data_IF_725548672318
#
_entry.id   IF_725548672318
#
_cell.length_a   1.000
_cell.length_b   1.000
_cell.length_c   1.000
_cell.angle_alpha   90.00
_cell.angle_beta   90.00
_cell.angle_gamma   90.00
#
_symmetry.space_group_name_H-M   'P 1'
#
loop_
_entity.id
_entity.type
_entity.pdbx_description
1 polymer ?
#
# COMPACT_ATOMS: atom_id res chain seq x y z
N UNK A 1 -15.27 21.91 1.49
CA UNK A 1 -15.57 21.43 0.05
C UNK A 1 -14.68 22.72 -0.93
N UNK A 2 -14.93 23.69 -0.99
CA UNK A 2 -14.12 25.24 -1.13
C UNK A 2 -12.46 24.56 -1.59
N UNK A 3 -11.90 24.28 -0.03
CA UNK A 3 -10.48 24.24 0.09
C UNK A 3 -10.21 22.97 -0.45
N UNK A 4 -10.60 21.79 -0.72
CA UNK A 4 -11.02 20.57 -1.46
C UNK A 4 -10.88 20.91 -3.17
N UNK A 5 -11.52 22.19 -3.54
CA UNK A 5 -11.65 21.85 -4.80
C UNK A 5 -10.39 23.01 -5.28
N UNK A 6 -9.43 24.23 -4.24
CA UNK A 6 -8.27 24.65 -4.72
C UNK A 6 -7.54 23.77 -4.13
N UNK A 7 -7.48 22.61 -3.31
CA UNK A 7 -6.65 22.17 -3.22
C UNK A 7 -5.98 20.93 -4.48
N UNK A 8 -6.91 20.61 -5.59
CA UNK A 8 -7.05 19.89 -7.09
C UNK A 8 -6.56 20.71 -7.80
N UNK A 9 -6.37 22.02 -7.81
CA UNK A 9 -5.88 22.91 -8.83
C UNK A 9 -4.43 22.90 -8.65
N UNK A 10 -4.15 22.42 -7.28
CA UNK A 10 -2.04 22.82 -6.84
C UNK A 10 -1.08 21.36 -7.67
N UNK A 11 -0.19 21.30 -7.79
CA UNK A 11 0.44 20.19 -8.24
C UNK A 11 0.35 19.63 -7.54
N UNK A 12 0.68 18.72 -7.13
CA UNK A 12 1.07 17.66 -6.92
C UNK A 12 1.78 17.41 -5.18
N UNK A 13 3.07 18.06 -5.49
CA UNK A 13 4.21 17.90 -4.58
C UNK A 13 3.96 19.05 -4.12
N UNK A 14 3.65 20.30 -3.94
CA UNK A 14 3.21 21.40 -3.52
C UNK A 14 2.48 21.31 -2.80
N UNK A 15 0.87 20.36 -2.93
CA UNK A 15 0.13 19.73 -2.19
C UNK A 15 0.87 19.01 -1.03
N UNK A 16 1.91 18.22 -0.94
CA UNK A 16 2.33 17.51 -0.06
C UNK A 16 2.99 17.82 0.80
N UNK A 17 4.01 19.05 0.43
CA UNK A 17 4.12 20.06 1.23
C UNK A 17 3.92 20.86 2.08
N UNK A 18 2.84 21.23 1.95
CA UNK A 18 1.62 22.22 2.77
C UNK A 18 1.22 21.42 3.38
N UNK A 19 0.91 20.23 3.08
CA UNK A 19 -0.31 19.31 3.78
C UNK A 19 1.35 18.76 4.76
N UNK A 20 2.46 18.13 5.17
CA UNK A 20 3.28 18.15 5.62
C UNK A 20 3.57 19.41 6.79
N UNK A 21 3.56 20.37 6.18
CA UNK A 21 3.95 21.75 6.71
C UNK A 21 2.30 22.06 7.59
N UNK A 22 1.60 21.90 7.60
CA UNK A 22 0.10 22.22 8.53
C UNK A 22 0.38 21.22 9.16
N UNK A 23 0.48 19.60 9.50
CA UNK A 23 0.04 18.55 10.13
C UNK A 23 1.20 19.20 11.15
N UNK A 24 2.71 19.35 10.65
CA UNK A 24 3.60 19.83 11.48
C UNK A 24 3.19 21.01 12.68
N UNK A 25 2.88 22.25 11.90
CA UNK A 25 2.32 23.15 13.05
C UNK A 25 1.62 22.70 13.70
N UNK A 26 -0.20 21.83 13.48
CA UNK A 26 -0.38 21.42 14.46
C UNK A 26 -0.08 20.97 15.14
N UNK A 27 0.50 19.54 15.27
CA UNK A 27 1.43 19.08 16.19
C UNK A 27 2.11 19.83 17.11
N UNK A 28 2.70 21.08 16.72
CA UNK A 28 3.40 21.86 17.82
C UNK A 28 2.31 22.57 18.52
N UNK A 29 1.72 23.27 18.00
CA UNK A 29 0.40 23.59 18.56
C UNK A 29 -0.41 22.65 19.55
N UNK A 30 0.00 21.42 19.27
CA UNK A 30 -0.63 20.54 20.42
C UNK A 30 -2.18 20.15 19.69
N UNK A 31 -2.70 20.53 18.68
CA UNK A 31 -4.11 20.56 18.24
C UNK A 31 -3.93 19.38 17.56
N UNK A 32 -4.71 18.49 17.77
CA UNK A 32 -4.93 17.30 16.98
C UNK A 32 -6.24 16.87 16.11
N UNK A 33 -6.28 16.27 14.89
CA UNK A 33 -7.33 15.21 14.28
C UNK A 33 -8.63 15.45 15.09
N UNK A 34 -9.74 16.02 14.72
CA UNK A 34 -10.69 15.51 15.11
C UNK A 34 -11.74 15.21 13.96
N UNK A 35 -12.40 13.64 14.23
CA UNK A 35 -13.31 13.05 13.22
C UNK A 35 -14.53 12.76 13.85
N UNK A 36 -15.03 14.04 14.63
CA UNK A 36 -16.24 13.75 14.77
C UNK A 36 -17.59 14.22 13.75
N UNK A 37 -17.15 15.09 13.11
CA UNK A 37 -17.75 15.56 11.48
C UNK A 37 -17.87 14.18 10.15
N UNK A 38 -16.53 13.23 10.12
CA UNK A 38 -16.47 11.97 9.88
C UNK A 38 -17.03 11.22 10.30
N UNK A 39 -17.50 10.50 11.66
CA UNK A 39 -17.73 9.63 12.42
C UNK A 39 -19.69 10.00 12.00
N UNK A 40 -20.25 11.05 12.36
CA UNK A 40 -21.25 11.64 12.14
C UNK A 40 -22.01 11.46 10.21
N UNK A 41 -20.91 11.49 9.39
CA UNK A 41 -21.11 11.04 8.54
C UNK A 41 -20.95 9.52 7.69
N UNK A 42 -20.94 8.71 8.81
CA UNK A 42 -20.67 7.84 7.85
C UNK A 42 -21.66 7.16 7.24
N UNK A 43 -22.75 7.04 7.89
CA UNK A 43 -24.34 6.55 6.99
C UNK A 43 -23.84 7.23 5.87
N UNK A 44 -23.82 8.18 5.46
CA UNK A 44 -23.68 8.54 3.96
C UNK A 44 -22.88 8.37 3.23
N UNK A 45 -21.18 8.40 3.70
CA UNK A 45 -20.71 7.51 3.17
C UNK A 45 -20.78 5.71 2.64
N UNK A 46 -21.19 5.26 3.79
CA UNK A 46 -21.26 3.97 3.53
C UNK A 46 -22.54 4.12 1.95
N UNK A 47 -23.88 4.83 2.03
CA UNK A 47 -24.70 4.82 0.56
C UNK A 47 -23.90 5.27 -0.16
N UNK A 48 -22.94 6.21 -0.19
CA UNK A 48 -21.94 6.30 -1.44
C UNK A 48 -20.91 5.33 -2.17
N UNK A 49 -20.44 4.30 -0.87
CA UNK A 49 -20.16 3.25 -1.30
C UNK A 49 -21.32 2.57 -1.92
N UNK A 50 -21.93 1.81 -1.55
CA UNK A 50 -22.98 1.47 -2.43
C UNK A 50 -23.22 1.49 -3.46
N UNK A 51 -23.63 2.78 -3.26
CA UNK A 51 -23.80 3.52 -5.24
C UNK A 51 -22.29 3.56 -5.79
N UNK A 52 -21.58 3.53 -5.58
CA UNK A 52 -20.18 3.37 -5.72
C UNK A 52 -19.73 1.99 -6.47
N UNK A 53 -20.41 1.29 -5.87
CA UNK A 53 -20.28 -0.40 -5.86
C UNK A 53 -21.10 -0.99 -7.28
N UNK A 54 -21.95 -0.12 -7.43
CA UNK A 54 -23.33 -0.24 -8.95
C UNK A 54 -22.29 0.14 -9.83
N UNK A 55 -21.59 1.15 -9.84
CA UNK A 55 -20.41 1.47 -11.43
C UNK A 55 -19.25 0.52 -11.03
N UNK A 56 -19.24 0.08 -9.96
CA UNK A 56 -17.39 -1.06 -10.31
C UNK A 56 -17.84 -2.14 -10.65
N UNK A 57 -16.56 -2.60 -11.15
CA UNK A 57 -16.46 -4.40 -11.78
C UNK A 57 -16.23 -5.33 -10.28
N UNK A 58 -16.36 -4.81 -9.35
CA UNK A 58 -16.25 -6.27 -8.16
C UNK A 58 -17.87 -6.44 -7.81
N UNK A 59 -17.66 -7.60 -7.01
CA UNK A 59 -18.70 -8.39 -5.97
C UNK A 59 -18.41 -8.47 -4.59
N UNK A 60 -19.07 -7.93 -4.01
CA UNK A 60 -18.46 -8.23 -2.23
C UNK A 60 -19.26 -9.51 -1.53
N UNK A 61 -18.56 -10.58 -0.72
CA UNK A 61 -19.21 -11.58 -0.44
C UNK A 61 -18.74 -11.38 0.91
N UNK A 62 -19.49 -11.77 1.78
CA UNK A 62 -18.95 -11.64 3.50
C UNK A 62 -19.51 -13.13 3.78
N UNK A 63 -18.62 -14.03 4.53
CA UNK A 63 -18.53 -15.50 4.87
C UNK A 63 -18.08 -15.68 5.60
N UNK A 64 -18.41 -14.71 6.67
CA UNK A 64 -18.34 -14.74 8.63
C UNK A 64 -19.13 -15.10 8.82
N UNK A 65 -18.82 -16.38 9.71
CA UNK A 65 -19.90 -17.63 10.54
C UNK A 65 -20.15 -17.00 11.80
N UNK A 66 -19.65 -16.04 12.15
CA UNK A 66 -19.11 -15.85 13.97
C UNK A 66 -20.08 -14.80 14.01
N UNK A 67 -20.97 -14.79 14.96
CA UNK A 67 -21.75 -13.49 15.08
C UNK A 67 -21.15 -12.88 16.76
N UNK A 68 -20.46 -11.65 16.74
CA UNK A 68 -19.87 -11.21 17.66
C UNK A 68 -20.05 -9.63 17.94
N UNK A 69 -20.61 -9.58 19.45
CA UNK A 69 -20.83 -7.86 19.86
C UNK A 69 -19.35 -7.13 19.45
N UNK A 70 -19.02 -6.18 19.09
CA UNK A 70 -18.05 -5.33 18.89
C UNK A 70 -18.26 -4.66 20.85
N UNK A 71 -16.79 -4.72 21.52
CA UNK A 71 -16.72 -3.96 22.99
C UNK A 71 -17.18 -2.46 22.61
N UNK A 72 -17.56 -1.64 23.85
CA UNK A 72 -17.64 -0.15 23.63
C UNK A 72 -16.03 0.37 23.31
N UNK A 73 -15.35 -0.42 23.78
CA UNK A 73 -13.71 -0.58 23.44
C UNK A 73 -13.22 0.71 22.00
N UNK A 74 -12.36 1.43 21.73
CA UNK A 74 -11.78 1.22 20.21
C UNK A 74 -11.44 0.05 19.27
N UNK A 75 -11.56 0.27 18.11
CA UNK A 75 -11.61 -1.20 17.57
C UNK A 75 -10.09 -1.02 15.99
N UNK A 76 -9.35 -2.22 16.17
CA UNK A 76 -8.43 -1.49 15.43
C UNK A 76 -8.60 -2.97 14.46
N UNK A 77 -9.12 -2.30 13.22
CA UNK A 77 -9.61 -3.08 11.95
C UNK A 77 -8.46 -3.32 10.95
N UNK A 78 -8.12 -4.65 11.27
CA UNK A 78 -6.81 -5.21 10.01
C UNK A 78 -6.93 -6.41 9.08
N UNK A 79 -6.39 -5.62 8.08
CA UNK A 79 -7.30 -5.88 6.55
C UNK A 79 -6.14 -6.28 5.77
N UNK A 80 -6.19 -7.69 5.47
CA UNK A 80 -4.68 -7.86 3.92
C UNK A 80 -4.95 -7.09 2.51
N UNK A 81 -4.13 -6.01 2.18
CA UNK A 81 -4.15 -6.28 0.95
C UNK A 81 -4.08 -6.84 -0.26
N UNK A 82 -4.83 -6.89 -0.92
CA UNK A 82 -5.44 -7.99 -1.96
C UNK A 82 -5.33 -7.19 -3.59
N UNK A 83 -5.99 -6.18 -3.44
CA UNK A 83 -6.52 -5.34 -4.65
C UNK A 83 -6.62 -3.90 -4.82
N UNK A 84 -7.22 -3.57 -5.46
CA UNK A 84 -7.86 -1.91 -5.79
C UNK A 84 -9.13 -1.75 -5.19
N UNK A 85 -9.60 -2.70 -4.51
CA UNK A 85 -11.26 -2.01 -3.93
C UNK A 85 -11.11 -2.71 -3.01
N UNK A 86 -10.12 -3.22 -2.15
CA UNK A 86 -10.17 -3.93 -0.95
C UNK A 86 -10.28 -2.42 0.30
N UNK A 87 -10.23 -1.63 0.14
CA UNK A 87 -10.38 -0.32 1.00
C UNK A 87 -11.91 -0.53 1.28
N UNK A 88 -13.09 -0.33 0.25
CA UNK A 88 -14.14 -0.40 0.24
C UNK A 88 -14.85 -1.51 0.57
N UNK A 89 -14.52 -2.58 -0.02
CA UNK A 89 -15.05 -3.97 0.45
C UNK A 89 -14.68 -4.02 1.70
N UNK A 90 -13.63 -3.72 2.42
CA UNK A 90 -13.45 -3.91 4.07
C UNK A 90 -14.24 -2.83 4.88
N UNK A 91 -14.90 -1.89 4.01
CA UNK A 91 -15.34 -0.79 5.37
C UNK A 91 -16.66 -0.81 5.08
N UNK A 92 -16.85 -1.29 4.02
CA UNK A 92 -18.64 -2.16 3.92
C UNK A 92 -18.77 -3.23 4.37
N UNK A 93 -17.53 -4.34 4.60
CA UNK A 93 -18.32 -5.34 5.64
C UNK A 93 -18.00 -5.07 6.82
N UNK A 94 -17.61 -4.26 7.87
CA UNK A 94 -17.17 -4.13 9.44
C UNK A 94 -18.34 -3.21 9.17
N UNK A 95 -18.99 -2.30 9.05
CA UNK A 95 -20.22 -2.03 8.78
C UNK A 95 -20.31 -0.35 10.06
N UNK A 96 -19.18 -0.54 10.81
CA UNK A 96 -18.36 0.52 11.70
C UNK A 96 -17.60 1.73 10.79
N UNK A 97 -17.60 2.91 11.44
CA UNK A 97 -16.96 3.57 10.91
C UNK A 97 -15.46 3.89 11.31
N UNK A 98 -14.62 3.91 10.58
CA UNK A 98 -13.08 3.75 10.87
C UNK A 98 -12.37 4.22 10.36
N UNK A 99 -11.41 5.42 10.53
CA UNK A 99 -10.21 6.45 10.17
C UNK A 99 -9.19 5.03 9.47
N UNK A 100 -9.24 5.66 8.22
CA UNK A 100 -8.31 4.83 7.53
C UNK A 100 -6.63 5.29 7.74
N UNK A 101 -5.68 4.51 8.14
CA UNK A 101 -4.64 4.37 8.15
C UNK A 101 -3.81 4.22 7.17
N UNK A 102 -3.31 5.10 6.45
CA UNK A 102 -2.88 5.60 4.70
C UNK A 102 -1.23 5.30 4.96
N UNK A 103 -0.98 4.11 4.45
CA UNK A 103 0.39 4.68 4.12
C UNK A 103 1.56 5.13 3.22
N UNK A 104 0.61 5.74 2.30
CA UNK A 104 0.85 6.87 1.40
C UNK A 104 -0.24 7.84 0.92
N UNK A 105 0.30 8.71 1.39
CA UNK A 105 -0.12 10.27 1.15
C UNK A 105 -0.40 11.15 -0.21
N UNK A 106 0.37 10.92 -1.21
CA UNK A 106 0.31 10.92 -2.57
C UNK A 106 -0.84 10.81 -3.25
N UNK A 107 -1.21 9.69 -2.91
CA UNK A 107 -2.89 8.89 -3.72
C UNK A 107 -3.57 9.64 -2.93
N UNK A 108 -4.00 10.09 -1.82
CA UNK A 108 -5.17 10.12 -0.78
C UNK A 108 -5.22 11.91 -0.99
N UNK A 109 -4.47 12.51 -1.79
CA UNK A 109 -4.14 14.01 -2.00
C UNK A 109 -5.39 14.52 -3.24
N UNK A 110 -5.05 13.50 -4.00
CA UNK A 110 -6.02 13.66 -5.43
C UNK A 110 -7.13 12.90 -5.65
N UNK A 111 -8.17 13.54 -6.78
CA UNK A 111 -9.21 12.69 -7.34
C UNK A 111 -10.33 12.34 -6.47
N UNK A 112 -10.55 11.10 -6.91
CA UNK A 112 -11.98 10.28 -5.99
C UNK A 112 -11.88 9.91 -4.41
N UNK A 113 -10.44 9.13 -4.89
CA UNK A 113 -9.88 8.83 -3.79
C UNK A 113 -9.84 9.80 -2.38
N UNK A 114 -9.25 10.69 -2.64
CA UNK A 114 -8.97 12.26 -1.88
C UNK A 114 -10.02 12.29 -1.53
N UNK A 115 -11.58 12.56 -2.06
CA UNK A 115 -12.97 13.01 -1.40
C UNK A 115 -13.18 11.81 -0.47
N UNK A 116 -13.46 10.85 -0.48
CA UNK A 116 -13.65 9.44 0.10
C UNK A 116 -12.92 9.10 1.21
N UNK A 117 -11.34 9.54 0.88
CA UNK A 117 -10.87 9.57 2.37
C UNK A 117 -11.02 10.89 3.28
N UNK A 118 -11.16 11.84 2.73
CA UNK A 118 -11.94 12.93 3.51
C UNK A 118 -13.25 13.22 4.12
N UNK A 119 -13.69 12.59 3.44
CA UNK A 119 -15.10 12.04 3.95
C UNK A 119 -15.17 11.08 5.21
N UNK A 120 -14.50 10.23 4.96
CA UNK A 120 -14.43 8.71 5.78
C UNK A 120 -13.70 9.70 7.25
N UNK A 121 -12.65 10.26 6.79
CA UNK A 121 -11.07 10.11 7.69
C UNK A 121 -9.91 9.50 7.67
N UNK A 122 -9.14 10.39 7.42
CA UNK A 122 -7.83 9.37 7.66
C UNK A 122 -6.70 10.12 8.15
N UNK A 123 -5.70 9.01 8.59
CA UNK A 123 -4.59 9.68 9.44
C UNK A 123 -3.06 9.08 8.41
N UNK A 124 -2.40 9.89 7.89
CA UNK A 124 -1.24 9.33 6.84
C UNK A 124 0.42 9.32 7.85
N UNK A 125 0.45 8.37 6.73
CA UNK A 125 1.92 7.84 7.41
C UNK A 125 2.70 7.87 5.77
N UNK A 126 3.25 9.05 5.92
CA UNK A 126 4.09 9.35 4.50
C UNK A 126 5.50 8.20 4.86
N UNK A 127 5.69 7.40 4.40
CA UNK A 127 6.70 6.29 3.96
C UNK A 127 8.01 7.25 3.25
N UNK A 128 7.57 7.50 2.61
CA UNK A 128 8.45 8.06 1.09
C UNK A 128 7.96 9.31 0.35
N UNK A 129 9.17 9.58 -0.39
CA UNK A 129 8.40 11.37 -1.33
C UNK A 129 9.35 10.69 -2.45
N UNK A 130 8.12 11.29 -3.43
CA UNK A 130 8.81 10.47 -4.91
C UNK A 130 10.39 11.44 -5.36
N UNK A 131 10.31 12.22 -4.99
CA UNK A 131 12.08 13.14 -5.13
C UNK A 131 13.12 12.01 -4.78
N UNK A 132 12.74 11.55 -3.70
CA UNK A 132 13.59 10.24 -3.26
C UNK A 132 14.54 9.31 -4.45
N UNK A 133 13.34 8.46 -5.09
CA UNK A 133 13.82 7.89 -6.45
C UNK A 133 14.41 8.80 -7.28
N UNK A 134 14.25 10.19 -7.88
CA UNK A 134 14.65 10.81 -8.59
C UNK A 134 16.42 11.55 -8.07
N UNK A 135 16.49 11.81 -6.95
CA UNK A 135 17.68 11.77 -5.85
C UNK A 135 18.86 11.13 -6.12
N UNK A 136 18.16 9.97 -5.97
CA UNK A 136 19.01 8.66 -5.57
C UNK A 136 19.66 7.79 -6.95
N UNK A 137 18.81 8.02 -7.87
CA UNK A 137 18.90 7.37 -9.80
C UNK A 137 20.26 8.96 -10.07
N UNK A 138 20.00 10.19 -9.64
CA UNK A 138 20.92 11.24 -9.86
C UNK A 138 21.91 11.04 -9.56
N UNK A 139 21.94 10.81 -8.29
CA UNK A 139 23.61 10.26 -7.13
C UNK A 139 24.40 8.96 -7.76
N UNK A 140 23.31 8.28 -7.93
CA UNK A 140 23.86 6.78 -8.75
C UNK A 140 24.67 7.20 -10.56
N UNK A 141 23.90 7.87 -10.77
CA UNK A 141 24.47 8.33 -12.21
C UNK A 141 25.50 9.33 -12.30
N UNK A 142 25.61 10.62 -11.28
CA UNK A 142 26.83 11.17 -11.32
C UNK A 142 28.00 10.72 -10.78
N UNK A 143 27.80 10.06 -9.68
CA UNK A 143 28.55 8.83 -9.31
C UNK A 143 29.70 8.28 -10.05
N UNK A 144 28.47 7.37 -10.94
CA UNK A 144 29.52 6.43 -12.19
C UNK A 144 30.18 7.76 -12.93
N UNK A 145 30.09 8.54 -13.53
CA UNK A 145 30.36 9.66 -14.17
C UNK A 145 31.51 10.11 -13.52
N UNK A 146 31.43 10.42 -12.51
CA UNK A 146 32.54 10.96 -11.48
C UNK A 146 34.32 9.83 -11.31
N UNK A 147 33.56 8.52 -11.23
CA UNK A 147 34.45 7.47 -11.39
C UNK A 147 35.52 7.09 -12.52
N UNK A 148 34.39 7.07 -13.84
CA UNK A 148 34.98 7.59 -15.09
C UNK A 148 35.53 8.55 -15.42
N UNK A 149 35.41 9.82 -14.92
CA UNK A 149 36.67 11.18 -15.05
C UNK A 149 37.63 10.65 -13.68
N UNK A 150 37.46 10.22 -13.11
CA UNK A 150 38.76 10.00 -12.00
C UNK A 150 40.02 9.04 -13.09
N UNK A 151 39.24 7.67 -13.82
CA UNK A 151 39.90 7.15 -14.44
C UNK A 151 41.21 7.34 -15.48
N UNK A 152 40.66 8.89 -16.20
CA UNK A 152 41.29 9.47 -17.52
C UNK A 152 42.31 10.16 -16.85
N UNK A 153 43.41 10.89 -17.54
CA UNK A 153 44.92 11.44 -17.16
C UNK A 153 43.97 12.70 -16.84
N UNK A 154 44.63 13.53 -16.00
CA UNK A 154 45.12 14.69 -15.06
C UNK A 154 45.17 16.43 -16.04
N UNK A 155 43.88 16.68 -15.75
CA UNK A 155 44.38 18.06 -17.20
C UNK A 155 43.04 18.70 -16.25
N UNK A 156 43.19 20.39 -16.55
CA UNK A 156 42.68 21.48 -15.31
C UNK A 156 41.34 21.06 -15.52
N UNK A 157 40.95 20.91 -16.96
CA UNK A 157 39.38 21.01 -17.22
C UNK A 157 38.41 19.43 -16.55
N UNK A 158 39.45 18.42 -16.91
CA UNK A 158 38.84 17.36 -15.68
C UNK A 158 38.62 17.29 -14.21
N UNK A 159 39.67 18.40 -13.97
CA UNK A 159 39.54 18.57 -12.16
C UNK A 159 38.63 19.03 -12.16
N UNK A 160 37.95 20.48 -13.22
CA UNK A 160 36.62 21.16 -12.59
C UNK A 160 35.55 20.35 -12.86
N UNK A 161 35.38 19.03 -13.97
CA UNK A 161 34.06 18.38 -14.24
C UNK A 161 34.25 17.79 -12.82
N UNK A 162 35.20 17.28 -11.93
CA UNK A 162 35.41 16.25 -11.05
C UNK A 162 34.59 17.31 -10.10
N UNK A 163 35.11 18.01 -9.83
CA UNK A 163 35.05 19.25 -8.40
C UNK A 163 33.44 19.38 -8.54
N UNK A 164 32.67 19.50 -10.48
CA UNK A 164 31.23 19.72 -10.71
C UNK A 164 30.53 18.99 -10.14
N UNK A 165 30.68 17.62 -10.42
CA UNK A 165 29.97 16.32 -9.76
C UNK A 165 30.24 16.00 -8.71
N UNK A 166 31.12 16.39 -8.26
CA UNK A 166 31.12 16.00 -6.03
C UNK A 166 30.19 17.01 -5.56
N UNK A 167 30.09 18.21 -6.09
CA UNK A 167 29.39 19.73 -5.77
C UNK A 167 27.90 19.05 -5.54
N UNK A 168 27.32 18.22 -6.79
CA UNK A 168 26.21 18.07 -7.17
C UNK A 168 25.83 17.09 -6.52
N UNK A 169 26.65 15.92 -6.16
CA UNK A 169 25.91 14.61 -5.09
C UNK A 169 26.12 14.74 -4.02
N UNK A 170 27.21 15.78 -3.34
CA UNK A 170 26.80 16.47 -2.17
C UNK A 170 25.51 17.51 -2.22
N UNK A 171 25.37 17.98 -2.98
CA UNK A 171 23.93 18.24 -2.57
C UNK A 171 22.85 17.64 -2.38
N UNK A 172 22.68 17.24 -3.96
CA UNK A 172 21.61 15.59 -3.87
C UNK A 172 21.94 14.92 -2.22
N UNK A 173 22.54 14.14 -1.64
CA UNK A 173 22.66 13.43 -0.50
C UNK A 173 22.55 14.43 0.41
N UNK A 174 22.30 15.81 0.30
CA UNK A 174 22.15 16.26 1.34
C UNK A 174 20.85 16.79 1.63
N UNK A 175 20.10 17.13 0.27
CA UNK A 175 18.46 16.87 0.32
C UNK A 175 17.93 16.02 0.73
N UNK A 176 18.42 14.44 0.10
CA UNK A 176 18.05 13.29 0.65
C UNK A 176 17.73 13.22 1.87
N UNK A 177 18.81 13.31 2.37
CA UNK A 177 18.95 13.29 4.48
C UNK A 177 17.54 14.21 5.04
N UNK A 178 17.23 15.76 4.40
CA UNK A 178 16.18 16.21 4.72
C UNK A 178 14.97 15.78 4.55
N UNK A 179 15.21 14.87 3.43
CA UNK A 179 13.37 14.72 3.16
C UNK A 179 13.71 13.33 4.01
N UNK A 180 14.31 12.71 4.24
CA UNK A 180 14.45 11.27 5.30
C UNK A 180 14.28 11.68 6.48
N UNK A 181 14.48 12.41 7.10
CA UNK A 181 14.44 13.25 8.45
C UNK A 181 13.01 14.09 8.65
N UNK A 182 12.67 14.69 7.55
CA UNK A 182 11.15 15.31 7.28
C UNK A 182 10.23 13.73 7.43
N UNK A 183 10.27 13.13 6.42
CA UNK A 183 9.35 11.38 6.65
C UNK A 183 9.82 10.67 8.37
N UNK A 184 10.46 10.99 8.93
CA UNK A 184 10.84 10.14 10.34
C UNK A 184 10.31 11.27 11.17
N UNK A 185 9.82 12.71 10.60
CA UNK A 185 8.78 13.43 11.69
C UNK A 185 7.37 13.32 11.28
N UNK A 186 7.14 12.83 10.37
CA UNK A 186 6.21 12.88 10.27
C UNK A 186 5.63 11.74 10.42
N UNK A 187 6.10 10.46 10.92
CA UNK A 187 5.78 9.22 11.06
C UNK A 187 5.85 9.02 12.42
N UNK A 188 6.40 9.85 13.15
CA UNK A 188 6.12 10.82 14.82
C UNK A 188 4.50 11.12 14.87
N UNK A 189 4.01 12.04 14.27
CA UNK A 189 3.19 12.91 14.25
C UNK A 189 1.86 12.04 14.27
N UNK A 190 2.23 11.19 12.35
CA UNK A 190 1.18 9.68 12.31
C UNK A 190 0.44 9.06 13.76
N UNK A 191 1.95 8.30 14.59
CA UNK A 191 1.69 7.85 15.39
C UNK A 191 0.47 8.12 16.43
N UNK A 192 1.67 9.45 16.78
CA UNK A 192 0.57 10.47 17.90
C UNK A 192 -0.52 11.11 17.51
N UNK A 193 -1.00 11.14 16.80
CA UNK A 193 -2.73 11.43 15.74
C UNK A 193 -3.19 10.27 15.80
N UNK A 194 -2.84 9.00 15.52
CA UNK A 194 -3.42 7.43 16.05
C UNK A 194 -3.84 7.64 17.28
N UNK A 195 -2.61 7.10 18.20
CA UNK A 195 -2.98 7.22 19.79
C UNK A 195 -4.15 7.91 19.86
N UNK A 196 -4.21 9.26 19.43
CA UNK A 196 -4.94 10.74 20.03
C UNK A 196 -6.55 10.05 19.46
N UNK A 197 -6.84 9.36 18.41
CA UNK A 197 -8.00 9.25 17.52
C UNK A 197 -8.49 7.81 18.49
N UNK A 198 -8.26 7.40 18.46
CA UNK A 198 -8.05 6.05 19.39
C UNK A 198 -8.45 6.10 20.74
N UNK A 199 -8.14 6.95 21.37
CA UNK A 199 -8.39 7.07 23.22
C UNK A 199 -9.81 8.05 23.13
N UNK A 200 -9.97 8.70 22.27
CA UNK A 200 -11.05 9.76 21.48
C UNK A 200 -12.27 8.72 20.82
N UNK A 201 -12.14 7.56 20.91
CA UNK A 201 -12.87 6.45 20.75
C UNK A 201 -13.37 6.53 19.50
N UNK A 202 -12.52 6.74 18.09
CA UNK A 202 -12.45 6.58 17.37
C UNK A 202 -12.30 4.61 16.72
N UNK A 203 -12.39 4.31 15.52
CA UNK A 203 -11.99 2.85 15.34
C UNK A 203 -10.52 3.35 13.90
N UNK A 204 -9.77 2.69 13.79
CA UNK A 204 -8.86 2.42 12.87
C UNK A 204 -9.03 1.37 12.36
N UNK A 205 -8.64 1.45 10.76
CA UNK A 205 -8.98 1.05 9.79
C UNK A 205 -6.85 0.65 9.10
N UNK A 206 -6.83 -0.60 9.01
CA UNK A 206 -5.31 -0.24 8.91
C UNK A 206 -4.66 -1.63 7.75
N UNK A 207 -3.38 -1.49 7.15
CA UNK A 207 -2.89 -2.78 6.32
C UNK A 207 -1.79 -3.02 7.02
N UNK A 208 -1.99 -4.14 7.85
CA UNK A 208 -0.59 -4.62 8.84
C UNK A 208 0.55 -5.16 7.92
N UNK A 209 0.30 -5.32 6.85
CA UNK A 209 1.32 -5.94 5.67
C UNK A 209 2.09 -4.98 5.39
N UNK A 210 1.61 -3.16 5.27
CA UNK A 210 2.44 -2.47 4.96
C UNK A 210 2.49 -2.68 3.33
N UNK A 211 1.94 -3.14 2.24
CA UNK A 211 2.28 -3.26 1.09
C UNK A 211 0.96 -4.57 0.72
N UNK A 212 0.87 -4.31 -0.82
CA UNK A 212 0.16 -5.26 -1.75
C UNK A 212 0.57 -6.78 -1.20
N UNK A 213 -0.18 -7.44 -0.78
CA UNK A 213 0.45 -9.02 -0.63
C UNK A 213 0.21 -9.85 -2.05
N UNK A 214 1.49 -9.55 -3.06
CA UNK A 214 1.79 -9.68 -4.32
C UNK A 214 2.00 -11.56 -4.16
N UNK A 215 2.18 -12.06 -3.22
CA UNK A 215 2.32 -13.43 -3.15
C UNK A 215 1.36 -14.32 -3.29
N UNK A 216 1.39 -15.20 -4.01
CA UNK A 216 0.51 -16.25 -4.20
C UNK A 216 0.70 -17.56 -3.23
N UNK A 217 1.60 -17.34 -2.72
CA UNK A 217 1.63 -18.70 -2.30
C UNK A 217 1.77 -18.09 -0.20
N UNK A 218 1.69 -17.21 -0.32
CA UNK A 218 1.23 -16.64 1.57
C UNK A 218 0.14 -15.91 1.61
N UNK A 219 -0.66 -16.45 2.46
CA UNK A 219 -1.87 -16.12 3.04
C UNK A 219 -1.87 -14.60 3.40
N UNK A 220 -0.89 -14.60 4.41
CA UNK A 220 -0.75 -13.12 4.87
C UNK A 220 1.07 -13.11 4.85
N UNK A 221 1.51 -11.53 4.50
CA UNK A 221 2.73 -11.49 4.90
C UNK A 221 2.88 -11.35 5.98
N UNK A 222 4.17 -11.13 6.39
CA UNK A 222 4.83 -11.07 7.96
C UNK A 222 3.99 -9.25 8.27
N UNK A 223 3.51 -9.18 9.56
CA UNK A 223 3.05 -7.72 9.76
C UNK A 223 3.72 -6.77 10.38
N UNK A 224 3.40 -5.79 10.33
CA UNK A 224 3.88 -4.44 11.48
C UNK A 224 3.24 -4.28 12.25
N UNK A 225 4.69 -4.46 13.98
CA UNK A 225 4.18 -4.47 15.20
C UNK A 225 3.32 -2.90 15.51
N UNK A 226 2.89 -2.38 14.47
CA UNK A 226 2.09 -1.21 14.76
C UNK A 226 0.63 -1.00 15.23
N UNK A 227 0.39 -2.08 14.55
CA UNK A 227 -0.78 -2.49 15.55
C UNK A 227 -1.24 -2.68 16.84
N UNK A 228 -0.41 -3.73 17.11
CA UNK A 228 -0.55 -4.03 18.67
C UNK A 228 0.20 -2.83 19.44
N UNK A 229 1.07 -2.21 19.28
CA UNK A 229 1.80 -0.94 19.76
C UNK A 229 0.29 -0.24 19.47
N UNK A 230 -0.31 0.47 19.08
CA UNK A 230 -1.93 1.25 18.79
C UNK A 230 -2.62 0.66 19.88
N UNK A 231 -2.67 -0.58 19.44
CA UNK A 231 -3.62 -1.41 20.44
C UNK A 231 -3.24 -1.47 21.93
N UNK A 232 -2.10 -1.61 22.59
CA UNK A 232 -1.80 -1.82 24.05
C UNK A 232 -1.65 -0.05 24.70
N UNK A 233 -1.56 1.15 23.93
CA UNK A 233 -1.20 2.04 24.44
C UNK A 233 -2.59 2.86 24.18
N UNK A 234 -3.86 2.76 23.31
CA UNK A 234 -4.92 3.19 23.30
C UNK A 234 -5.79 2.49 24.00
N UNK A 235 -6.01 0.57 24.82
CA UNK A 235 -6.41 -0.06 25.23
C UNK A 235 -7.93 -0.17 23.98
N UNK A 236 -7.35 -0.62 22.89
CA UNK A 236 -7.97 -0.80 21.83
C UNK A 236 -7.86 -2.27 21.45
N UNK A 237 -9.25 -2.90 21.11
CA UNK A 237 -9.14 -4.76 20.71
C UNK A 237 -9.34 -4.31 19.42
N UNK A 238 -8.48 -5.51 18.51
CA UNK A 238 -7.40 -5.73 17.59
C UNK A 238 -8.89 -6.71 17.02
N UNK A 239 -9.25 -6.29 15.70
CA UNK A 239 -10.72 -7.20 14.77
C UNK A 239 -9.64 -7.48 13.92
N UNK A 240 -9.34 -8.98 13.39
CA UNK A 240 -8.70 -9.50 12.42
C UNK A 240 -8.98 -9.94 11.01
N UNK A 241 -9.36 -9.17 9.97
CA UNK A 241 -10.18 -9.73 9.12
C UNK A 241 -9.40 -10.94 7.90
N UNK A 242 -9.70 -11.92 7.10
CA UNK A 242 -9.59 -12.31 5.98
C UNK A 242 -9.81 -11.77 4.68
N UNK A 243 -9.42 -11.57 3.88
CA UNK A 243 -9.96 -11.31 2.36
C UNK A 243 -9.52 -11.80 1.40
N UNK A 244 -9.48 -12.71 0.31
CA UNK A 244 -9.26 -12.79 -1.20
C UNK A 244 -9.81 -12.33 -2.23
N UNK A 245 -8.93 -12.28 -3.24
CA UNK A 245 -9.77 -11.39 -4.62
C UNK A 245 -9.91 -12.64 -5.30
N UNK A 246 -11.24 -12.93 -5.78
CA UNK A 246 -11.54 -13.89 -7.14
C UNK A 246 -11.95 -13.31 -8.08
N UNK A 247 -11.34 -13.08 -9.72
CA UNK A 247 -11.46 -11.93 -10.98
C UNK A 247 -12.34 -10.53 -10.40
N UNK A 248 -13.91 -10.98 -10.33
CA UNK A 248 -14.36 -9.68 -10.20
C UNK A 248 -15.10 -9.82 -9.06
N UNK A 249 -14.66 -10.87 -8.03
CA UNK A 249 -15.48 -11.27 -6.57
C UNK A 249 -14.32 -10.56 -5.60
N UNK A 250 -14.58 -10.04 -4.49
CA UNK A 250 -14.33 -10.19 -2.88
C UNK A 250 -14.40 -10.51 -2.00
N UNK A 251 -14.05 -11.39 -1.42
CA UNK A 251 -14.46 -12.74 -0.30
C UNK A 251 -14.07 -12.04 1.25
N UNK A 252 -15.22 -11.75 2.10
CA UNK A 252 -14.18 -11.49 3.58
C UNK A 252 -14.66 -12.12 4.55
N UNK A 253 -13.69 -12.40 5.63
CA UNK A 253 -14.57 -13.08 6.64
C UNK A 253 -13.75 -12.02 7.65
N UNK A 254 -14.56 -11.92 8.98
CA UNK A 254 -14.11 -10.85 9.60
C UNK A 254 -13.87 -12.18 11.60
N UNK A 255 -12.96 -12.08 11.87
CA UNK A 255 -12.52 -12.57 12.98
C UNK A 255 -13.02 -12.03 14.26
N UNK A 256 -13.02 -12.94 15.45
CA UNK A 256 -13.12 -12.31 16.61
C UNK A 256 -12.42 -11.27 17.30
N UNK A 257 -13.02 -10.52 17.99
CA UNK A 257 -11.92 -9.13 18.89
C UNK A 257 -11.15 -9.81 19.44
N UNK A 258 -10.28 -9.43 19.50
CA UNK A 258 -8.80 -9.15 20.08
C UNK A 258 -8.10 -8.64 21.03
N UNK A 259 -8.10 -9.11 22.69
CA UNK A 259 -7.69 -8.19 24.01
C UNK A 259 -6.23 -8.15 23.24
N UNK A 260 -5.70 -6.92 23.78
CA UNK A 260 -4.42 -7.32 23.89
C UNK A 260 -3.62 -6.83 24.98
N UNK A 261 -3.04 -7.75 25.79
CA UNK A 261 -2.34 -7.14 27.15
C UNK A 261 -1.39 -6.74 27.02
N UNK A 262 -1.23 -5.67 27.62
CA UNK A 262 -0.13 -4.12 27.94
C UNK A 262 0.92 -5.00 28.55
N UNK A 263 1.33 -6.26 28.92
CA UNK A 263 2.80 -6.31 28.76
C UNK A 263 2.87 -7.23 28.08
N UNK A 264 2.03 -7.87 27.10
CA UNK A 264 2.44 -8.61 26.02
C UNK A 264 3.92 -8.35 25.60
N UNK A 265 4.63 -9.12 24.74
CA UNK A 265 5.54 -8.95 23.85
C UNK A 265 4.76 -8.15 22.48
N UNK A 266 5.29 -7.72 22.02
CA UNK A 266 4.96 -6.87 20.42
C UNK A 266 4.78 -7.83 19.29
N UNK A 267 6.05 -8.47 19.28
CA UNK A 267 6.70 -9.27 18.12
C UNK A 267 6.02 -10.47 18.36
N UNK A 268 5.60 -11.07 19.11
CA UNK A 268 4.80 -12.36 19.92
C UNK A 268 3.41 -12.35 19.60
N UNK A 269 2.59 -11.33 19.96
CA UNK A 269 1.33 -10.79 19.33
C UNK A 269 0.98 -10.50 17.85
N UNK A 270 1.66 -9.56 17.47
CA UNK A 270 2.12 -9.61 15.78
C UNK A 270 2.09 -11.23 15.17
N UNK A 271 2.51 -12.00 15.63
CA UNK A 271 3.03 -13.46 15.05
C UNK A 271 1.57 -14.49 15.40
N UNK A 272 0.87 -14.14 16.44
CA UNK A 272 -0.04 -14.77 17.07
C UNK A 272 -1.55 -13.90 15.63
N UNK A 273 -1.69 -12.60 15.69
CA UNK A 273 -2.43 -12.01 14.96
C UNK A 273 -2.17 -12.63 13.35
N UNK A 274 -1.17 -12.42 13.13
CA UNK A 274 -1.00 -13.17 11.62
C UNK A 274 -1.10 -14.49 11.34
N UNK A 275 -1.05 -15.16 12.12
CA UNK A 275 -1.72 -16.44 12.14
C UNK A 275 -3.16 -16.63 12.34
N UNK A 276 -3.57 -15.36 13.09
CA UNK A 276 -5.18 -15.84 12.72
C UNK A 276 -5.87 -15.22 11.56
N UNK A 277 -5.14 -14.53 11.04
CA UNK A 277 -5.52 -13.65 9.67
C UNK A 277 -5.46 -14.76 8.65
N UNK A 278 -4.06 -15.58 8.37
CA UNK A 278 -3.47 -16.34 7.97
C UNK A 278 -5.10 -17.48 7.70
N UNK A 279 -5.13 -17.65 9.20
CA UNK A 279 -6.20 -18.85 9.22
C UNK A 279 -7.63 -18.49 8.67
N UNK A 280 -8.23 -17.26 8.44
CA UNK A 280 -8.84 -16.75 8.05
C UNK A 280 -9.40 -15.98 6.51
N UNK A 281 -8.08 -16.22 6.43
CA UNK A 281 -7.88 -16.39 4.49
C UNK A 281 -7.84 -17.90 4.45
N UNK A 282 -7.55 -18.91 5.00
CA UNK A 282 -7.12 -19.94 4.52
C UNK A 282 -8.86 -20.35 4.58
N UNK A 283 -10.01 -20.17 5.51
CA UNK A 283 -11.60 -20.69 5.51
C UNK A 283 -11.91 -19.59 4.26
N UNK A 284 -11.43 -18.57 3.60
CA UNK A 284 -12.33 -18.31 2.22
C UNK A 284 -11.50 -19.50 1.10
N UNK A 285 -10.24 -19.93 1.23
CA UNK A 285 -10.01 -20.85 0.36
C UNK A 285 -10.99 -22.05 0.51
N UNK A 286 -11.21 -22.77 1.60
CA UNK A 286 -11.84 -23.90 2.02
C UNK A 286 -13.48 -23.52 1.18
N UNK A 287 -14.04 -22.52 1.58
CA UNK A 287 -15.43 -21.90 1.34
C UNK A 287 -15.37 -21.79 0.17
N UNK A 288 -14.40 -21.84 -1.07
CA UNK A 288 -14.01 -21.71 -2.14
C UNK A 288 -13.82 -22.86 -2.93
N UNK A 289 -13.79 -24.19 -1.87
CA UNK A 289 -13.23 -25.23 -2.71
C UNK A 289 -11.77 -25.14 -3.38
N UNK A 290 -10.60 -24.64 -2.78
CA UNK A 290 -9.49 -24.53 -3.42
C UNK A 290 -8.70 -24.55 -2.20
N UNK A 291 -7.63 -25.49 -2.40
CA UNK A 291 -6.75 -25.91 -1.53
C UNK A 291 -5.67 -24.86 -1.19
N UNK A 292 -5.15 -23.92 -1.84
CA UNK A 292 -4.33 -22.39 -2.28
C UNK A 292 -4.63 -21.62 -3.04
N UNK A 293 -4.58 -20.44 -3.51
CA UNK A 293 -4.71 -19.54 -4.61
C UNK A 293 -4.01 -20.36 -5.60
N UNK A 294 -2.83 -21.25 -5.46
CA UNK A 294 -2.19 -21.07 -7.04
C UNK A 294 -3.18 -22.21 -7.89
N UNK A 295 -4.53 -23.25 -6.78
CA UNK A 295 -5.42 -23.74 -8.13
C UNK A 295 -6.45 -22.91 -8.43
N UNK A 296 -5.94 -21.13 -8.84
CA UNK A 296 -7.01 -20.46 -9.67
C UNK A 296 -7.01 -20.54 -11.25
N UNK A 297 -5.74 -21.38 -11.05
CA UNK A 297 -5.38 -21.88 -12.42
C UNK A 297 -4.03 -21.56 -13.11
N UNK A 298 -3.58 -21.47 -14.44
CA UNK A 298 -2.33 -21.07 -15.04
C UNK A 298 -1.72 -19.62 -14.01
N UNK A 299 -1.06 -20.01 -12.98
CA UNK A 299 -0.80 -19.74 -11.97
C UNK A 299 0.37 -18.14 -12.67
N UNK A 300 1.07 -18.51 -13.36
CA UNK A 300 2.45 -17.62 -14.22
C UNK A 300 1.42 -16.39 -14.86
N UNK A 301 0.28 -16.99 -15.51
CA UNK A 301 -0.44 -15.89 -16.35
C UNK A 301 -0.98 -14.91 -15.21
N UNK A 302 -1.96 -15.57 -14.36
CA UNK A 302 -2.30 -14.93 -13.06
C UNK A 302 -1.62 -14.04 -12.52
N UNK A 303 -0.15 -14.34 -11.69
CA UNK A 303 0.63 -13.36 -11.54
C UNK A 303 0.56 -12.31 -11.84
N UNK A 304 0.64 -12.34 -13.69
CA UNK A 304 1.16 -10.86 -14.55
C UNK A 304 -0.48 -10.17 -14.60
N UNK A 305 -1.21 -11.02 -14.55
CA UNK A 305 -2.30 -10.43 -15.04
C UNK A 305 -3.21 -9.61 -13.21
N UNK A 306 -2.91 -10.33 -12.16
CA UNK A 306 -2.98 -9.71 -10.88
C UNK A 306 -1.95 -8.67 -10.49
N UNK A 307 -0.67 -8.29 -10.70
CA UNK A 307 -0.10 -7.60 -10.33
C UNK A 307 0.18 -6.36 -11.65
N UNK A 308 -0.35 -6.59 -12.81
CA UNK A 308 -0.61 -6.00 -13.99
C UNK A 308 -2.04 -5.11 -13.39
N UNK A 309 -3.01 -5.51 -12.48
CA UNK A 309 -3.88 -4.90 -12.50
C UNK A 309 -3.86 -4.37 -10.73
N UNK A 310 -2.94 -4.50 -10.18
CA UNK A 310 -2.54 -3.84 -9.04
C UNK A 310 -1.73 -2.44 -9.32
N UNK A 311 -1.39 -3.01 -10.59
CA UNK A 311 -0.31 -1.51 -11.04
C UNK A 311 -1.10 -0.65 -12.15
N UNK A 312 -2.21 -0.98 -12.46
CA UNK A 312 -2.79 -0.11 -13.50
C UNK A 312 -3.02 1.20 -13.53
N UNK A 313 -3.56 1.39 -11.91
CA UNK A 313 -3.73 2.91 -11.48
C UNK A 313 -2.72 3.20 -10.67
N UNK A 314 -1.86 2.98 -10.63
CA UNK A 314 -0.56 2.95 -9.64
C UNK A 314 0.38 4.34 -10.05
N UNK A 315 0.01 5.53 -9.54
CA UNK A 315 0.94 6.59 -9.94
C UNK A 315 2.60 5.87 -10.23
N UNK A 316 3.34 6.94 -10.18
CA UNK A 316 4.78 6.49 -10.35
C UNK A 316 5.12 6.64 -9.25
N UNK A 317 4.64 6.69 -8.50
CA UNK A 317 4.95 6.68 -6.99
C UNK A 317 4.96 5.11 -6.51
N UNK A 318 4.63 4.36 -7.26
CA UNK A 318 4.47 2.90 -7.32
C UNK A 318 5.03 1.88 -7.95
N UNK A 319 6.32 2.67 -8.66
CA UNK A 319 7.41 1.77 -9.24
C UNK A 319 7.68 0.49 -7.57
N UNK A 320 7.27 -0.76 -8.02
CA UNK A 320 7.46 -1.74 -6.97
C UNK A 320 8.81 -2.61 -6.57
N UNK A 321 9.49 -1.94 -7.57
CA UNK A 321 11.42 -2.00 -7.81
C UNK A 321 11.55 -0.72 -6.61
N UNK A 322 11.45 0.72 -6.33
CA UNK A 322 11.26 1.35 -5.66
C UNK A 322 10.76 1.14 -4.45
N UNK A 323 9.75 0.81 -4.43
CA UNK A 323 9.76 0.66 -3.22
C UNK A 323 9.72 -0.46 -2.27
N UNK A 324 10.15 -1.54 -2.90
CA UNK A 324 11.19 -2.72 -2.21
C UNK A 324 12.33 -2.52 -1.76
N UNK A 325 12.54 -1.07 -2.56
CA UNK A 325 14.13 -0.41 -2.14
C UNK A 325 14.54 -0.41 -1.24
N UNK A 326 13.26 0.91 -0.82
CA UNK A 326 13.03 2.31 -0.07
C UNK A 326 11.96 1.92 0.86
N UNK A 327 11.00 1.41 0.79
CA UNK A 327 10.76 0.16 2.06
C UNK A 327 10.86 -0.62 2.93
N UNK A 328 11.17 -1.90 2.09
CA UNK A 328 11.65 -3.13 2.79
C UNK A 328 13.17 -3.00 2.97
N UNK A 329 13.85 -2.43 3.03
CA UNK A 329 15.35 -1.88 3.63
C UNK A 329 15.53 -3.30 4.88
N UNK A 330 14.41 -4.30 5.48
CA UNK A 330 14.77 -4.79 6.08
C UNK A 330 13.99 -6.20 5.53
N UNK A 331 15.42 -7.00 5.50
CA UNK A 331 15.38 -8.80 4.69
C UNK A 331 14.32 -8.81 5.17
N UNK A 332 14.77 -9.03 7.12
CA UNK A 332 13.58 -9.92 8.11
C UNK A 332 12.45 -9.64 7.42
N UNK A 333 11.83 -8.31 7.30
CA UNK A 333 10.61 -8.36 6.68
C UNK A 333 9.88 -9.46 5.75
N UNK A 334 11.00 -10.14 4.95
CA UNK A 334 10.68 -10.84 3.61
C UNK A 334 11.23 -12.54 3.48
N UNK A 335 11.43 -12.71 4.84
CA UNK A 335 12.29 -13.72 5.24
C UNK A 335 11.35 -15.20 5.20
N UNK A 336 10.86 -15.19 4.11
CA UNK A 336 9.73 -16.61 3.90
C UNK A 336 10.62 -17.07 2.75
N UNK A 337 11.87 -17.30 2.57
CA UNK A 337 12.55 -18.00 1.72
C UNK A 337 12.53 -17.32 0.04
N UNK A 338 12.00 -16.58 0.04
CA UNK A 338 11.57 -15.96 -1.63
C UNK A 338 11.44 -14.60 -1.18
N UNK A 339 12.74 -13.47 -1.47
CA UNK A 339 12.31 -12.34 -1.63
C UNK A 339 11.43 -11.43 -2.65
N UNK A 340 10.93 -10.02 -2.25
CA UNK A 340 11.03 -9.46 -3.11
C UNK A 340 11.37 -9.66 -4.80
N UNK A 341 12.59 -9.94 -4.69
CA UNK A 341 13.04 -9.28 -5.79
C UNK A 341 13.66 -10.82 -6.63
N UNK A 342 13.21 -11.73 -6.03
CA UNK A 342 13.03 -12.99 -6.78
C UNK A 342 11.39 -13.43 -7.08
N UNK A 343 10.47 -12.52 -6.48
CA UNK A 343 9.29 -12.53 -7.10
C UNK A 343 9.28 -11.71 -8.40
N UNK A 344 10.03 -10.61 -8.57
CA UNK A 344 10.06 -9.33 -9.57
C UNK A 344 10.18 -9.97 -10.71
N UNK A 345 12.14 -11.01 -10.72
CA UNK A 345 13.01 -11.57 -11.57
C UNK A 345 11.43 -12.32 -12.22
N UNK A 346 10.76 -13.39 -11.56
CA UNK A 346 9.84 -14.57 -11.98
C UNK A 346 8.95 -13.28 -12.82
N UNK A 347 8.48 -12.49 -12.20
CA UNK A 347 7.55 -11.85 -13.20
C UNK A 347 7.76 -11.38 -13.78
N UNK A 348 8.76 -10.65 -14.18
CA UNK A 348 9.67 -10.05 -15.80
C UNK A 348 9.52 -11.14 -16.59
N UNK A 349 10.28 -12.12 -16.20
CA UNK A 349 10.36 -13.58 -16.64
C UNK A 349 9.30 -13.91 -17.63
N UNK A 350 8.19 -13.50 -16.78
CA UNK A 350 6.81 -14.77 -17.56
C UNK A 350 6.23 -13.17 -18.89
N UNK A 351 6.40 -11.96 -17.85
CA UNK A 351 6.02 -11.01 -18.59
C UNK A 351 6.85 -10.76 -20.40
N UNK A 352 7.88 -11.43 -20.55
CA UNK A 352 9.03 -11.38 -21.38
C UNK A 352 8.40 -12.52 -22.35
N UNK A 353 8.23 -13.60 -21.53
CA UNK A 353 7.72 -14.97 -22.24
C UNK A 353 6.19 -14.63 -23.14
N UNK A 354 5.50 -14.18 -22.65
CA UNK A 354 3.95 -13.69 -22.94
C UNK A 354 4.28 -12.53 -24.68
N UNK A 355 5.03 -11.81 -23.91
CA UNK A 355 5.53 -11.21 -25.14
C UNK A 355 6.07 -11.42 -26.43
N UNK A 356 6.71 -12.39 -25.59
CA UNK A 356 7.10 -13.14 -27.27
C UNK A 356 6.10 -13.96 -28.14
N UNK A 357 5.57 -14.98 -27.09
CA UNK A 357 4.49 -15.74 -27.43
C UNK A 357 3.43 -14.97 -28.75
N UNK A 358 3.37 -13.47 -28.16
CA UNK A 358 2.15 -12.98 -28.67
C UNK A 358 2.90 -12.61 -29.80
N UNK A 359 3.87 -12.60 -30.21
CA UNK A 359 4.94 -11.60 -31.05
C UNK A 359 4.99 -13.13 -32.11
N UNK A 360 4.78 -14.24 -31.88
CA UNK A 360 5.33 -15.43 -32.82
C UNK A 360 3.49 -16.11 -32.80
N UNK A 361 2.31 -15.53 -32.06
CA UNK A 361 1.13 -15.75 -32.70
C UNK A 361 0.15 -15.03 -33.90
N UNK A 362 0.46 -13.74 -33.28
CA UNK A 362 -0.16 -12.41 -34.38
C UNK A 362 0.40 -13.03 -35.83
N UNK A 363 1.53 -13.44 -36.16
CA UNK A 363 2.00 -13.77 -37.63
C UNK A 363 1.29 -14.63 -38.45
N UNK A 364 1.29 -15.68 -37.40
CA UNK A 364 0.47 -16.82 -37.55
C UNK A 364 -1.05 -17.19 -38.01
N UNK A 365 -1.30 -16.50 -36.86
CA UNK A 365 -3.10 -16.24 -37.31
C UNK A 365 -3.19 -15.33 -38.56
N UNK A 366 -2.39 -14.15 -38.79
CA UNK A 366 -2.54 -13.81 -39.98
C UNK A 366 -1.98 -14.71 -41.34
N UNK A 367 -1.37 -15.23 -41.12
CA UNK A 367 -0.77 -16.46 -42.15
C UNK A 367 -1.50 -17.35 -42.65
N UNK A 368 -2.41 -18.00 -42.03
CA UNK A 368 -3.55 -18.90 -41.69
C UNK A 368 -4.60 -18.38 -42.12
N UNK A 369 -5.32 -17.22 -42.22
CA UNK A 369 -6.54 -16.11 -42.40
C UNK A 369 -6.26 -15.62 -44.15
N UNK A 370 -4.73 -15.69 -44.17
CA UNK A 370 -4.45 -15.72 -46.09
C UNK A 370 -4.66 -16.74 -46.64
N UNK A 371 -4.41 -18.23 -46.25
CA UNK A 371 -4.64 -19.34 -46.79
C UNK A 371 -5.60 -19.97 -46.73
N UNK A 372 -6.79 -19.19 -46.25
CA UNK A 372 -8.30 -19.79 -46.23
C UNK A 372 -9.09 -18.81 -46.89
N UNK A 373 -8.40 -17.80 -47.99
CA UNK A 373 -9.39 -17.02 -48.90
C UNK A 373 -8.87 -17.35 -50.77
N UNK A 374 -8.29 -19.06 -50.96
CA UNK A 374 -7.94 -19.33 -52.14
C UNK A 374 -8.58 -20.87 -52.23
N UNK A 375 -9.40 -20.84 -51.86
CA UNK A 375 -10.66 -22.28 -52.36
C UNK A 375 -11.80 -21.93 -52.44
N UNK A 376 -12.44 -21.48 -53.69
CA UNK A 376 -13.66 -21.23 -54.43
C UNK A 376 -13.33 -20.22 -55.51
#
# INVERSE_FOLDING_TARGET
MINWIKEQGMPLEELIIKKRQERKENFEKNEHLDFKKQKSMHNVFNILLKISRKFSPYKLENITKEDFKLSNKPHIFLIPHVGRYDIECGLESIKEHAIIFWGDAEETYKGFDSLAANMNGRICLDLYDTREKELIESIEEDTKILNLLTALPNTTKKNQEIEKYKNKIFNNESLLKSIRESIKGDKKIAVSETIHALKNGNNLYLYPEGAWNIFHYQAIMKLFKGAVYFAKEANADIIPLGMAKYKDRYVVNIGKPIEIDKEADEIEETNKIRNIMATLNWEIYENEGLDSREELGNYEERLVEYIDDIMKDSTESYDINFINKTRFRDKDQFDFGYGPDAYLERYYKVKKKIKKWNKIIIPLKFTLNKKSIKIC
#
